data_IF_815913949573
#
_entry.id   IF_815913949573
#
_cell.length_a   1.000
_cell.length_b   1.000
_cell.length_c   1.000
_cell.angle_alpha   90.00
_cell.angle_beta   90.00
_cell.angle_gamma   90.00
#
_symmetry.space_group_name_H-M   'P 1'
#
loop_
_entity.id
_entity.type
_entity.pdbx_description
1 polymer ?
#
# COMPACT_ATOMS: atom_id res chain seq x y z
N UNK A 1 3.38 8.50 2.31
CA UNK A 1 2.23 8.15 2.10
C UNK A 1 1.75 8.98 0.80
N UNK A 2 1.05 9.98 0.40
CA UNK A 2 0.36 10.89 -0.01
C UNK A 2 1.27 10.60 -1.54
N UNK A 3 2.07 11.61 -1.35
CA UNK A 3 2.81 11.85 -2.53
C UNK A 3 3.36 10.57 -3.87
N UNK A 4 3.59 9.16 -2.84
CA UNK A 4 3.97 8.19 -3.96
C UNK A 4 2.28 7.41 -4.28
N UNK A 5 1.57 7.90 -3.47
CA UNK A 5 -0.07 7.72 -4.25
C UNK A 5 -0.03 8.19 -5.28
N UNK A 6 -0.31 9.60 -4.90
CA UNK A 6 -0.26 10.48 -6.38
C UNK A 6 0.64 10.01 -7.70
N UNK A 7 1.77 9.74 -7.36
CA UNK A 7 2.72 9.15 -8.51
C UNK A 7 2.25 8.08 -8.95
N UNK A 8 1.40 6.98 -8.36
CA UNK A 8 0.97 5.65 -8.83
C UNK A 8 -0.45 6.32 -8.94
N UNK A 9 -1.21 7.06 -9.09
CA UNK A 9 -2.64 7.32 -8.56
C UNK A 9 -3.53 6.36 -9.79
N UNK A 10 -3.25 6.22 -11.04
CA UNK A 10 -3.92 5.67 -12.07
C UNK A 10 -3.55 3.86 -12.19
N UNK A 11 -2.93 3.73 -11.16
CA UNK A 11 -2.40 1.89 -10.47
C UNK A 11 -3.41 1.93 -9.15
N UNK A 12 -4.84 2.39 -8.67
CA UNK A 12 -5.56 2.57 -7.81
C UNK A 12 -4.92 2.01 -6.47
N UNK A 13 -3.98 3.09 -6.06
CA UNK A 13 -3.31 3.28 -4.49
C UNK A 13 -4.30 2.56 -3.21
N UNK A 14 -3.82 2.40 -2.84
CA UNK A 14 -4.42 2.00 -1.14
C UNK A 14 -3.17 2.18 -0.18
N UNK A 15 -3.77 3.13 0.16
CA UNK A 15 -2.51 3.30 2.24
C UNK A 15 -2.80 2.01 2.88
N UNK A 16 -2.34 0.98 3.33
CA UNK A 16 -2.71 0.46 4.24
C UNK A 16 -2.00 0.29 5.65
N UNK A 17 -2.17 -1.35 6.36
CA UNK A 17 -0.61 -1.50 7.31
C UNK A 17 -1.44 -0.26 8.56
N UNK A 18 -0.46 -0.14 9.48
CA UNK A 18 -0.33 0.67 9.97
C UNK A 18 -0.88 2.37 10.25
N UNK A 19 0.08 2.75 9.37
CA UNK A 19 0.14 4.11 8.79
C UNK A 19 -1.88 4.47 8.40
N UNK A 20 -2.43 3.94 7.58
CA UNK A 20 -3.70 3.74 7.41
C UNK A 20 -4.94 3.50 8.57
N UNK A 21 -4.49 2.76 9.62
CA UNK A 21 -5.05 2.29 11.25
C UNK A 21 -5.06 3.46 12.13
N UNK A 22 -3.97 4.67 11.43
CA UNK A 22 -3.50 5.49 12.61
C UNK A 22 -2.80 5.09 13.95
N UNK A 23 -2.24 4.02 13.41
CA UNK A 23 -1.79 3.29 14.98
C UNK A 23 0.55 3.21 14.55
N UNK A 24 0.64 4.14 13.51
CA UNK A 24 2.31 3.78 12.89
C UNK A 24 2.95 4.71 14.11
N UNK A 25 3.75 4.34 14.41
CA UNK A 25 4.73 4.74 14.95
C UNK A 25 5.99 5.81 14.13
N UNK A 26 7.10 6.24 14.92
CA UNK A 26 8.05 6.76 13.93
C UNK A 26 8.81 6.32 12.91
N UNK A 27 8.96 4.81 13.26
CA UNK A 27 9.97 3.73 12.85
C UNK A 27 8.92 2.93 12.05
N UNK A 28 7.60 3.01 11.89
CA UNK A 28 6.47 1.63 10.80
C UNK A 28 7.13 2.52 9.27
N UNK A 29 7.17 1.33 8.66
CA UNK A 29 7.09 1.25 7.24
C UNK A 29 5.47 2.37 7.14
N UNK A 30 5.83 2.32 5.42
CA UNK A 30 4.66 2.69 4.80
C UNK A 30 4.01 1.46 3.72
N UNK A 31 2.80 1.16 4.07
CA UNK A 31 1.89 0.01 3.69
C UNK A 31 1.36 0.75 2.00
N UNK A 32 1.76 0.37 1.07
CA UNK A 32 1.10 1.15 -0.62
C UNK A 32 0.41 -0.63 -0.95
N UNK A 33 -1.07 -0.55 -1.30
CA UNK A 33 -0.98 -1.39 -2.07
C UNK A 33 -1.85 -0.86 -3.44
N UNK A 34 -0.94 -1.65 -4.49
CA UNK A 34 -1.71 -0.68 -6.20
C UNK A 34 -1.56 -2.05 -6.81
N UNK A 35 -2.56 -1.80 -8.13
CA UNK A 35 -3.02 -3.02 -9.12
C UNK A 35 -2.33 -2.78 -10.43
N UNK A 36 -1.43 -3.84 -10.77
CA UNK A 36 -0.73 -3.83 -12.42
C UNK A 36 -0.48 -4.91 -12.63
N UNK A 37 -0.79 -5.66 -13.60
CA UNK A 37 -0.13 -7.00 -14.64
C UNK A 37 1.35 -6.57 -14.93
N UNK A 38 1.71 -5.12 -14.91
CA UNK A 38 2.99 -5.21 -15.17
C UNK A 38 3.62 -4.61 -13.61
N UNK A 39 4.41 -5.21 -12.77
CA UNK A 39 4.78 -4.64 -11.58
C UNK A 39 6.44 -4.40 -11.76
N UNK A 40 6.83 -4.02 -13.73
CA UNK A 40 8.07 -3.51 -13.65
C UNK A 40 7.42 -2.26 -14.06
N UNK A 41 6.49 -2.12 -14.69
CA UNK A 41 5.81 -0.54 -14.80
C UNK A 41 6.35 0.39 -13.48
N UNK A 42 5.59 -0.32 -12.15
CA UNK A 42 5.59 0.17 -10.86
C UNK A 42 6.75 0.73 -10.64
N UNK A 43 8.19 -0.44 -10.89
CA UNK A 43 9.25 0.12 -10.31
C UNK A 43 9.64 0.77 -11.08
N UNK A 44 9.62 1.07 -12.32
CA UNK A 44 10.55 2.36 -13.30
C UNK A 44 9.77 3.78 -12.71
N UNK A 45 8.72 3.54 -12.67
CA UNK A 45 7.84 4.87 -12.37
C UNK A 45 8.15 5.48 -10.74
N UNK A 46 8.88 4.51 -9.91
CA UNK A 46 9.55 4.87 -8.49
C UNK A 46 10.59 5.27 -8.48
N UNK A 47 11.72 4.34 -9.31
CA UNK A 47 12.85 4.48 -9.69
C UNK A 47 13.04 6.02 -10.63
N UNK A 48 12.05 6.52 -11.73
CA UNK A 48 11.99 7.47 -12.28
C UNK A 48 11.91 8.98 -11.19
N UNK A 49 11.28 8.70 -10.86
CA UNK A 49 10.60 9.71 -9.67
C UNK A 49 11.96 10.01 -8.55
N UNK A 50 12.74 8.77 -8.73
CA UNK A 50 13.78 8.83 -7.51
C UNK A 50 13.84 8.45 -6.31
N UNK A 51 12.61 7.35 -6.01
CA UNK A 51 12.78 6.95 -5.08
C UNK A 51 13.85 5.16 -4.97
N UNK A 52 14.61 5.30 -4.40
CA UNK A 52 15.94 4.20 -4.26
C UNK A 52 15.14 2.82 -3.99
N UNK A 53 15.18 1.87 -4.42
CA UNK A 53 14.46 0.54 -4.39
C UNK A 53 16.14 0.00 -3.96
N UNK A 54 15.42 -0.66 -2.56
CA UNK A 54 16.74 -1.36 -1.92
C UNK A 54 16.31 -3.22 -1.94
N UNK A 55 15.19 -3.56 -2.25
CA UNK A 55 14.39 -5.04 -2.14
C UNK A 55 13.42 -5.25 -3.21
N UNK A 56 13.42 -6.48 -3.52
CA UNK A 56 11.89 -6.86 -4.34
C UNK A 56 11.75 -8.74 -4.30
N UNK A 57 10.58 -8.48 -3.71
CA UNK A 57 10.11 -9.77 -3.33
C UNK A 57 9.17 -10.38 -4.32
N UNK A 58 8.66 -11.85 -4.34
CA UNK A 58 7.40 -12.47 -5.28
C UNK A 58 6.96 -13.00 -4.11
N UNK A 59 5.90 -12.94 -3.76
CA UNK A 59 5.12 -13.43 -2.62
C UNK A 59 3.67 -14.10 -3.52
N UNK A 60 3.79 -15.97 -3.27
CA UNK A 60 2.93 -16.56 -3.65
C UNK A 60 1.70 -16.91 -2.50
N UNK A 61 0.24 -15.99 -2.43
CA UNK A 61 -0.38 -16.70 -1.14
C UNK A 61 -1.55 -17.44 -1.57
N UNK A 62 -1.93 -18.73 -1.10
CA UNK A 62 -3.46 -19.37 -1.60
C UNK A 62 -4.40 -18.70 -0.46
N UNK A 63 -4.89 -18.42 -1.55
CA UNK A 63 -6.20 -17.76 -0.77
C UNK A 63 -7.64 -18.85 -0.66
N UNK A 64 -7.46 -19.95 -1.08
CA UNK A 64 -8.57 -21.56 -1.25
C UNK A 64 -9.14 -21.56 -2.23
N UNK A 65 -9.41 -20.57 -2.58
CA UNK A 65 -10.12 -20.37 -4.11
C UNK A 65 -9.25 -20.27 -5.27
N UNK A 66 -8.06 -19.52 -5.25
CA UNK A 66 -7.03 -19.22 -5.71
C UNK A 66 -5.80 -18.93 -5.10
N UNK A 67 -4.13 -18.86 -6.03
CA UNK A 67 -3.01 -18.88 -5.68
C UNK A 67 -3.21 -17.65 -6.43
N UNK A 68 -2.72 -16.19 -5.40
CA UNK A 68 -2.53 -15.12 -5.74
C UNK A 68 -0.92 -14.63 -5.59
N UNK A 69 -0.23 -14.76 -7.13
CA UNK A 69 0.97 -13.93 -6.58
C UNK A 69 0.82 -12.38 -7.01
N UNK A 70 1.82 -11.55 -5.74
CA UNK A 70 2.29 -10.38 -5.49
C UNK A 70 3.41 -10.04 -5.64
N UNK A 71 3.68 -8.60 -6.14
CA UNK A 71 5.50 -8.31 -6.09
C UNK A 71 5.68 -7.29 -4.92
N UNK A 72 6.03 -7.05 -4.06
CA UNK A 72 6.66 -6.30 -2.94
C UNK A 72 7.86 -5.45 -3.16
N UNK A 73 7.97 -4.22 -3.29
CA UNK A 73 8.99 -3.17 -3.71
C UNK A 73 9.02 -2.92 -2.74
N UNK A 74 10.12 -2.60 -2.02
CA UNK A 74 10.71 -1.88 -0.79
C UNK A 74 11.95 -1.05 -1.33
N UNK A 75 11.22 0.36 -1.07
CA UNK A 75 11.69 1.97 -0.85
C UNK A 75 12.32 2.05 0.17
N UNK A 76 13.70 2.94 -0.08
CA UNK A 76 14.10 3.67 1.13
C UNK A 76 13.25 5.24 1.07
N UNK A 77 12.51 5.64 1.83
CA UNK A 77 11.88 7.42 2.15
C UNK A 77 13.20 8.30 2.39
N UNK A 78 12.77 9.53 1.71
CA UNK A 78 13.92 10.55 2.21
C UNK A 78 13.98 10.66 3.73
N UNK A 79 13.12 10.33 4.11
CA UNK A 79 12.98 10.85 5.68
C UNK A 79 13.60 9.63 7.26
N UNK A 80 14.14 8.53 5.98
CA UNK A 80 14.40 7.05 6.99
C UNK A 80 13.71 6.56 7.39
N UNK A 81 12.18 6.44 6.56
CA UNK A 81 11.27 5.33 7.11
C UNK A 81 11.47 4.50 5.82
N UNK A 82 11.07 3.20 5.34
CA UNK A 82 10.90 2.36 4.98
C UNK A 82 9.29 2.53 4.17
N UNK A 83 9.32 2.63 3.16
CA UNK A 83 8.00 2.22 2.64
C UNK A 83 7.87 0.88 1.62
N UNK A 84 7.00 -0.09 1.68
CA UNK A 84 6.52 -1.38 0.92
C UNK A 84 5.36 -0.49 -0.49
N UNK A 85 5.81 -1.03 -1.04
CA UNK A 85 4.62 -1.28 -2.54
C UNK A 85 4.34 -2.57 -3.13
N UNK A 86 3.35 -3.06 -2.22
CA UNK A 86 2.56 -4.42 -3.20
C UNK A 86 1.58 -3.93 -3.88
N UNK A 87 2.45 -4.55 -5.40
CA UNK A 87 1.64 -5.13 -6.23
C UNK A 87 0.68 -5.95 -6.60
N UNK A 88 -0.71 -5.93 -6.67
CA UNK A 88 -1.27 -7.23 -6.65
C UNK A 88 -1.77 -7.15 -8.44
N UNK A 89 -2.71 -8.26 -8.94
CA UNK A 89 -2.74 -8.43 -10.39
C UNK A 89 -4.11 -7.67 -10.48
N UNK A 90 -4.57 -7.32 -11.58
CA UNK A 90 -5.74 -6.26 -11.87
C UNK A 90 -7.13 -7.17 -11.79
N UNK A 91 -6.99 -8.64 -12.08
CA UNK A 91 -7.96 -9.44 -11.17
C UNK A 91 -8.36 -9.61 -9.42
N UNK A 92 -7.71 -8.68 -8.85
CA UNK A 92 -7.83 -8.53 -7.40
C UNK A 92 -8.57 -6.75 -7.17
N UNK A 93 -8.64 -6.31 -8.10
CA UNK A 93 -8.90 -4.85 -7.51
C UNK A 93 -10.44 -5.28 -7.44
N UNK A 94 -11.32 -5.43 -7.85
CA UNK A 94 -12.99 -5.54 -7.88
C UNK A 94 -13.12 -6.54 -6.60
N UNK A 95 -12.30 -7.33 -5.73
CA UNK A 95 -12.81 -8.37 -4.89
C UNK A 95 -12.74 -7.66 -3.30
N UNK A 96 -13.48 -8.89 -2.67
CA UNK A 96 -13.65 -8.07 -1.54
C UNK A 96 -12.43 -7.88 -0.65
N UNK A 97 -12.31 -6.94 -0.10
CA UNK A 97 -10.58 -6.76 0.61
C UNK A 97 -10.70 -8.43 1.66
N UNK A 98 -9.58 -8.51 1.32
CA UNK A 98 -8.69 -9.28 3.12
C UNK A 98 -9.76 -8.97 4.35
N UNK A 99 -9.39 -9.61 5.17
CA UNK A 99 -9.27 -9.71 6.64
C UNK A 99 -8.42 -9.13 7.77
N UNK A 100 -7.83 -8.16 7.81
CA UNK A 100 -6.85 -8.17 8.60
C UNK A 100 -6.93 -9.20 10.24
N UNK A 101 -5.69 -9.72 10.43
CA UNK A 101 -5.54 -10.65 11.53
C UNK A 101 -5.40 -9.50 12.75
N UNK A 102 -4.95 -8.88 12.96
CA UNK A 102 -4.51 -8.15 14.04
C UNK A 102 -6.05 -7.99 14.58
N UNK A 103 -6.94 -6.65 13.55
CA UNK A 103 -8.31 -6.28 14.39
C UNK A 103 -9.32 -7.36 13.51
N UNK A 104 -9.07 -8.21 12.57
CA UNK A 104 -10.77 -8.87 12.50
C UNK A 104 -10.94 -8.25 11.10
N UNK A 105 -11.33 -7.05 10.93
CA UNK A 105 -12.17 -6.21 10.03
C UNK A 105 -11.82 -6.43 8.59
N UNK A 106 -12.30 -5.99 7.71
CA UNK A 106 -11.71 -5.55 6.28
C UNK A 106 -10.90 -4.97 5.97
N UNK A 107 -9.79 -5.37 5.23
CA UNK A 107 -8.51 -4.36 5.09
C UNK A 107 -9.02 -3.20 3.98
N UNK A 108 -9.85 -2.35 3.92
CA UNK A 108 -10.32 -0.83 2.82
C UNK A 108 -9.55 -0.52 2.56
N UNK A 109 -8.39 -0.20 3.70
CA UNK A 109 -7.45 1.14 3.39
C UNK A 109 -7.93 2.25 3.09
N UNK A 110 -6.87 3.30 2.50
CA UNK A 110 -7.24 4.69 2.18
C UNK A 110 -6.79 4.56 0.90
N UNK A 111 -8.06 5.34 -0.36
CA UNK A 111 -7.02 6.20 -1.51
C UNK A 111 -7.18 7.32 -1.60
N UNK A 112 -6.32 7.75 -2.40
CA UNK A 112 -5.54 8.97 -2.86
C UNK A 112 -6.53 9.96 -2.24
N UNK A 113 -7.54 10.70 -2.48
CA UNK A 113 -8.66 11.02 -1.81
C UNK A 113 -8.96 11.20 -0.82
N UNK A 114 -8.93 10.22 -0.31
CA UNK A 114 -9.41 9.95 1.17
C UNK A 114 -8.49 9.96 1.88
N UNK A 115 -7.15 10.02 2.16
CA UNK A 115 -6.10 10.08 2.79
C UNK A 115 -6.15 11.83 2.52
N UNK A 116 -5.70 12.30 1.76
CA UNK A 116 -5.63 13.54 1.27
C UNK A 116 -7.22 14.77 2.29
N UNK A 117 -7.98 14.32 2.47
CA UNK A 117 -9.03 14.40 3.19
C UNK A 117 -8.72 14.55 4.86
N UNK A 118 -8.50 13.18 5.17
CA UNK A 118 -7.65 12.73 6.42
C UNK A 118 -6.67 13.52 7.00
N UNK A 119 -5.74 14.10 6.04
CA UNK A 119 -4.71 15.07 6.00
C UNK A 119 -5.16 16.38 5.93
N UNK A 120 -5.82 16.92 5.60
CA UNK A 120 -6.45 18.13 5.67
C UNK A 120 -7.15 17.97 7.23
N UNK A 121 -8.21 17.28 7.85
CA UNK A 121 -9.38 17.46 8.67
C UNK A 121 -9.07 17.21 10.08
N UNK A 122 -8.08 15.33 9.71
CA UNK A 122 -7.63 15.02 11.02
C UNK A 122 -6.42 14.12 10.65
N UNK A 123 -5.23 14.38 10.46
CA UNK A 123 -3.82 13.61 10.08
C UNK A 123 -3.78 12.39 11.71
N UNK A 124 -4.49 12.73 12.86
CA UNK A 124 -4.25 11.93 13.62
C UNK A 124 -5.55 10.57 14.20
N UNK A 125 -6.35 10.89 12.81
CA UNK A 125 -7.38 9.99 13.00
C UNK A 125 -7.22 8.42 13.15
N UNK A 126 -7.75 7.71 13.74
CA UNK A 126 -7.20 6.21 13.57
C UNK A 126 -8.93 5.45 13.11
N UNK A 127 -7.87 4.61 12.60
CA UNK A 127 -9.47 4.06 12.15
C UNK A 127 -8.88 2.23 12.62
N UNK A 128 -9.75 1.85 14.00
CA UNK A 128 -9.87 0.66 14.08
C UNK A 128 -11.04 0.27 14.67
N UNK A 129 -11.47 -0.94 14.40
CA UNK A 129 -12.59 -1.49 14.97
C UNK A 129 -13.18 -1.07 16.68
N UNK A 130 -14.48 -0.55 16.70
CA UNK A 130 -14.42 -0.81 18.10
C UNK A 130 -14.68 -1.69 18.75
#
# INVERSE_FOLDING_TARGET
ALRMMELLRDLYPRLIGSVWRGTARRDSDIDIAVYSDDPGEVRRRLEQAGYRVVDYKVVRADKGDRVVETHHIYLETGIGNMAEVVVRPMSELHRKPDRCEVYGDLMTGLGVEELRRVLETDPYKKFIPG
#
